data_IF_757239773308
#
_entry.id   IF_757239773308
#
_cell.length_a   1.000
_cell.length_b   1.000
_cell.length_c   1.000
_cell.angle_alpha   90.00
_cell.angle_beta   90.00
_cell.angle_gamma   90.00
#
_symmetry.space_group_name_H-M   'P 1'
#
loop_
_entity.id
_entity.type
_entity.pdbx_description
1 polymer ?
#
# COMPACT_ATOMS: atom_id res chain seq x y z
N UNK A 1 -53.51 -10.28 -21.74
CA UNK A 1 -52.56 -10.94 -20.26
C UNK A 1 -51.62 -11.62 -20.22
N UNK A 2 -50.19 -10.65 -20.52
CA UNK A 2 -49.68 -10.31 -20.04
C UNK A 2 -49.12 -10.17 -18.61
N UNK A 3 -48.28 -11.30 -18.28
CA UNK A 3 -47.81 -11.09 -17.29
C UNK A 3 -46.50 -11.64 -17.46
N UNK A 4 -45.17 -10.98 -18.02
CA UNK A 4 -43.67 -11.45 -18.29
C UNK A 4 -43.41 -11.72 -17.36
N UNK A 5 -42.90 -12.50 -16.73
CA UNK A 5 -41.88 -12.50 -15.22
C UNK A 5 -40.33 -12.49 -15.95
N UNK A 6 -40.49 -11.23 -16.01
CA UNK A 6 -39.10 -10.31 -16.00
C UNK A 6 -38.52 -10.58 -14.90
N UNK A 7 -37.92 -11.80 -14.10
CA UNK A 7 -37.11 -12.08 -12.86
C UNK A 7 -36.11 -10.73 -13.46
N UNK A 8 -35.50 -10.26 -13.27
CA UNK A 8 -34.61 -9.25 -13.31
C UNK A 8 -33.66 -9.66 -12.46
N UNK A 9 -32.82 -10.23 -12.73
CA UNK A 9 -31.28 -10.58 -12.28
C UNK A 9 -30.69 -9.26 -11.95
N UNK A 10 -31.07 -9.59 -10.79
CA UNK A 10 -30.79 -8.19 -9.72
C UNK A 10 -29.84 -9.40 -8.60
N UNK A 11 -28.35 -9.02 -9.24
CA UNK A 11 -27.23 -9.25 -8.32
C UNK A 11 -25.63 -10.03 -9.50
N UNK A 12 -25.66 -8.88 -9.99
CA UNK A 12 -24.25 -8.42 -10.06
C UNK A 12 -23.86 -6.42 -9.79
N UNK A 13 -23.95 -6.18 -8.89
CA UNK A 13 -23.47 -4.99 -8.43
C UNK A 13 -22.11 -5.63 -8.27
N UNK A 14 -21.25 -5.99 -8.70
CA UNK A 14 -20.14 -6.11 -7.85
C UNK A 14 -18.89 -4.71 -7.68
N UNK A 15 -19.73 -3.94 -6.85
CA UNK A 15 -18.56 -2.86 -6.02
C UNK A 15 -17.55 -3.59 -5.21
N UNK A 16 -16.84 -4.10 -6.30
CA UNK A 16 -15.57 -4.76 -5.75
C UNK A 16 -14.42 -3.20 -5.74
N UNK A 17 -14.43 -2.36 -5.03
CA UNK A 17 -13.81 -1.44 -4.81
C UNK A 17 -13.76 -0.70 -3.39
N UNK A 18 -12.52 -1.53 -2.63
CA UNK A 18 -12.04 -0.96 -1.42
C UNK A 18 -11.27 -2.16 -0.99
N UNK A 19 -9.97 -1.86 -1.68
CA UNK A 19 -8.35 -1.94 -1.11
C UNK A 19 -7.80 -0.64 -0.85
N UNK A 20 -7.46 -0.97 0.29
CA UNK A 20 -6.28 0.07 0.89
C UNK A 20 -5.83 -0.64 1.90
N UNK A 21 -4.47 -1.25 1.61
CA UNK A 21 -3.70 -1.08 2.89
C UNK A 21 -2.59 -0.24 2.21
N UNK A 22 -1.27 -0.17 2.98
CA UNK A 22 -0.39 0.80 2.48
C UNK A 22 0.25 0.58 0.84
N UNK A 23 0.50 1.40 -0.07
CA UNK A 23 0.48 1.24 -1.48
C UNK A 23 2.00 1.05 -1.63
N UNK A 24 2.69 0.68 -2.32
CA UNK A 24 3.83 0.80 -2.91
C UNK A 24 5.12 1.50 -2.50
N UNK A 25 4.57 2.63 -2.34
CA UNK A 25 5.97 3.53 -1.91
C UNK A 25 6.03 3.43 -0.67
N UNK A 26 4.28 3.51 0.05
CA UNK A 26 4.65 3.40 1.74
C UNK A 26 5.17 2.26 2.03
N UNK A 27 4.88 1.00 1.29
CA UNK A 27 5.66 -0.10 1.70
C UNK A 27 7.07 0.03 1.82
N UNK A 28 7.30 0.70 1.02
CA UNK A 28 9.09 0.87 0.66
C UNK A 28 9.79 1.31 2.11
N UNK A 29 9.06 2.39 2.05
CA UNK A 29 9.20 3.16 3.53
C UNK A 29 9.45 2.56 4.84
N UNK A 30 8.63 1.76 4.71
CA UNK A 30 8.91 0.63 6.01
C UNK A 30 9.48 -0.58 6.03
N UNK A 31 9.42 -0.83 4.58
CA UNK A 31 10.83 -1.85 4.69
C UNK A 31 12.24 -1.36 4.63
N UNK A 32 12.85 0.36 4.49
CA UNK A 32 13.89 0.75 4.26
C UNK A 32 13.92 1.37 6.15
N UNK A 33 13.12 1.99 6.42
CA UNK A 33 13.20 2.28 8.24
C UNK A 33 13.81 1.23 8.94
N UNK A 34 13.22 0.22 8.74
CA UNK A 34 13.93 -1.10 9.82
C UNK A 34 14.98 -1.16 9.72
N UNK A 35 15.84 -0.78 10.49
CA UNK A 35 17.72 -0.47 10.78
C UNK A 35 18.10 -1.43 11.97
N UNK A 36 18.13 -2.87 11.99
CA UNK A 36 18.63 -3.48 12.88
C UNK A 36 19.31 -3.32 13.34
N UNK A 37 20.17 -1.72 13.81
CA UNK A 37 20.50 -1.74 14.44
C UNK A 37 20.16 0.00 15.44
N UNK A 38 19.33 -0.16 15.11
CA UNK A 38 17.95 0.93 16.00
C UNK A 38 16.93 0.70 15.95
N UNK A 39 16.73 -0.45 16.45
CA UNK A 39 15.50 -1.00 16.92
C UNK A 39 14.85 -0.67 18.52
N UNK A 40 13.55 0.18 18.70
CA UNK A 40 12.92 0.59 19.85
C UNK A 40 13.60 -0.32 21.09
N UNK A 41 13.36 0.21 22.44
CA UNK A 41 14.01 -0.94 23.33
C UNK A 41 12.72 -1.69 24.13
N UNK A 42 11.28 -1.14 23.25
CA UNK A 42 10.15 -1.81 23.77
C UNK A 42 10.23 -2.91 22.55
N UNK A 43 8.87 -3.76 23.00
CA UNK A 43 9.05 -4.59 21.60
C UNK A 43 7.52 -4.38 21.21
N UNK A 44 7.39 -4.91 19.96
CA UNK A 44 6.05 -4.69 19.23
C UNK A 44 4.90 -5.22 19.88
N UNK A 45 4.73 -6.25 20.50
CA UNK A 45 3.87 -6.73 21.18
C UNK A 45 3.40 -5.62 22.42
N UNK A 46 4.18 -4.77 23.07
CA UNK A 46 3.67 -4.01 24.20
C UNK A 46 3.32 -2.25 23.42
N UNK A 47 4.19 -2.31 22.12
CA UNK A 47 3.01 -1.07 21.30
C UNK A 47 1.23 -1.84 21.09
N UNK A 48 1.19 -3.05 20.86
CA UNK A 48 0.07 -3.24 20.63
C UNK A 48 -0.97 -3.14 21.47
N UNK A 49 -0.63 -3.80 23.18
CA UNK A 49 -1.01 -3.92 24.37
C UNK A 49 -1.21 -2.25 24.42
N UNK A 50 -0.51 -1.53 24.83
CA UNK A 50 -0.77 0.13 25.01
C UNK A 50 -1.84 0.97 23.89
N UNK A 51 -1.76 0.38 22.19
CA UNK A 51 -2.74 0.89 21.88
C UNK A 51 -4.02 0.39 22.13
N UNK A 52 -4.07 -0.91 22.58
CA UNK A 52 -5.16 -1.32 22.89
C UNK A 52 -5.66 -1.12 23.92
N UNK A 53 -4.99 -0.46 25.42
CA UNK A 53 -5.82 0.14 26.25
C UNK A 53 -6.66 1.23 25.73
N UNK A 54 -6.13 2.13 24.80
CA UNK A 54 -6.52 3.18 24.27
C UNK A 54 -7.54 3.07 23.37
N UNK A 55 -7.53 1.78 22.96
CA UNK A 55 -8.95 1.47 22.06
C UNK A 55 -8.42 2.28 20.66
N UNK A 56 -7.49 2.47 20.56
CA UNK A 56 -6.85 2.64 18.91
C UNK A 56 -7.56 1.16 17.86
N UNK A 57 -7.81 1.24 17.14
CA UNK A 57 -7.73 0.17 16.28
C UNK A 57 -7.72 0.77 14.64
N UNK A 58 -7.92 -0.49 13.88
CA UNK A 58 -7.66 -0.48 12.67
C UNK A 58 -6.44 0.31 12.01
N UNK A 59 -5.02 -0.75 12.96
CA UNK A 59 -3.54 -0.23 12.83
C UNK A 59 -3.36 -0.56 11.32
N UNK A 60 -3.29 -0.21 10.81
CA UNK A 60 -2.02 -0.84 9.26
C UNK A 60 -0.68 -0.57 8.81
N UNK A 61 0.13 -0.14 9.96
CA UNK A 61 1.23 -0.42 10.34
C UNK A 61 2.00 0.00 11.60
N UNK A 62 3.00 -0.91 12.12
CA UNK A 62 3.69 -0.40 12.85
C UNK A 62 5.06 -0.90 12.93
N UNK A 63 6.24 0.41 12.81
CA UNK A 63 7.09 0.09 12.16
C UNK A 63 8.10 1.22 13.02
N UNK A 64 9.77 1.00 13.21
CA UNK A 64 10.45 2.16 13.83
C UNK A 64 10.82 3.37 12.97
N UNK A 65 10.63 4.12 13.41
CA UNK A 65 11.54 5.56 12.88
C UNK A 65 13.28 5.14 12.96
N UNK A 66 13.94 6.33 12.36
CA UNK A 66 15.63 6.49 12.10
C UNK A 66 16.08 6.96 13.46
N UNK A 67 14.71 7.43 14.60
CA UNK A 67 15.41 7.66 16.01
C UNK A 67 15.09 6.88 17.14
N UNK A 68 14.89 5.56 16.51
CA UNK A 68 14.81 4.41 17.73
C UNK A 68 12.82 4.78 18.00
N UNK A 69 12.14 5.28 17.29
CA UNK A 69 10.58 5.55 17.85
C UNK A 69 9.91 4.60 17.48
N UNK A 70 8.51 4.22 17.64
CA UNK A 70 7.48 3.43 17.08
C UNK A 70 6.34 4.84 16.34
N UNK A 71 6.41 4.02 14.68
CA UNK A 71 5.40 4.92 13.81
C UNK A 71 4.10 4.30 13.71
N UNK A 72 3.26 4.60 14.20
CA UNK A 72 1.57 3.67 14.08
C UNK A 72 1.35 4.23 13.00
N UNK A 73 0.52 3.65 11.65
CA UNK A 73 -0.38 4.01 10.96
C UNK A 73 -1.87 3.51 10.91
N UNK A 74 -2.79 4.19 11.63
CA UNK A 74 -4.12 4.07 11.71
C UNK A 74 -4.64 4.14 10.14
N UNK A 75 -6.02 4.30 9.97
CA UNK A 75 -7.28 4.52 9.17
C UNK A 75 -7.16 5.79 8.67
N UNK A 76 -6.80 7.18 9.74
CA UNK A 76 -6.70 8.36 9.44
C UNK A 76 -5.79 9.24 10.08
N UNK A 77 -5.14 8.58 10.78
CA UNK A 77 -3.62 9.00 12.11
C UNK A 77 -2.81 8.24 11.28
N UNK A 78 -1.06 9.17 11.98
CA UNK A 78 0.07 8.57 11.97
C UNK A 78 0.50 8.76 13.47
N UNK A 79 0.96 8.05 14.13
CA UNK A 79 0.84 8.29 15.68
C UNK A 79 2.93 7.76 16.21
N UNK A 80 3.40 8.66 16.45
CA UNK A 80 5.14 8.05 16.97
C UNK A 80 4.77 8.00 18.70
N UNK A 81 5.39 7.22 18.97
CA UNK A 81 5.45 6.88 20.31
C UNK A 81 7.15 6.58 20.51
N UNK A 82 7.55 6.86 21.89
CA UNK A 82 9.07 6.91 22.45
C UNK A 82 9.37 5.76 22.15
N UNK A 83 10.44 5.13 21.76
CA UNK A 83 10.60 3.77 21.98
C UNK A 83 11.02 2.67 23.35
N UNK A 84 11.37 3.69 23.93
CA UNK A 84 11.80 3.07 25.49
C UNK A 84 10.62 3.31 26.55
N UNK A 85 9.07 4.15 26.42
CA UNK A 85 8.54 3.96 27.36
C UNK A 85 7.06 4.05 26.58
N UNK A 86 7.31 4.39 25.40
CA UNK A 86 6.07 4.21 24.31
C UNK A 86 4.61 5.70 24.84
N UNK A 87 5.08 6.20 25.19
CA UNK A 87 4.74 7.88 25.38
C UNK A 87 4.37 8.12 23.99
N UNK A 88 3.22 9.25 23.74
CA UNK A 88 2.78 9.67 22.53
C UNK A 88 3.57 10.84 22.49
N UNK A 89 4.56 10.88 21.77
CA UNK A 89 5.54 12.23 21.18
C UNK A 89 4.63 12.74 19.96
N UNK A 90 4.29 12.80 19.08
CA UNK A 90 3.69 12.74 17.91
C UNK A 90 2.33 12.31 17.17
N UNK A 91 1.01 12.83 16.88
CA UNK A 91 -0.24 12.51 16.47
C UNK A 91 -0.50 13.56 14.92
N UNK A 92 -0.68 13.24 13.73
CA UNK A 92 -0.98 13.90 12.29
C UNK A 92 -1.92 12.95 12.13
N UNK A 93 -2.55 14.17 11.68
CA UNK A 93 -4.25 13.82 10.75
C UNK A 93 -3.16 13.44 9.18
N UNK A 94 -3.56 11.62 8.43
CA UNK A 94 -3.35 11.41 7.38
C UNK A 94 -4.15 12.58 6.13
N UNK A 95 -3.33 13.09 5.16
CA UNK A 95 -3.84 13.84 4.14
C UNK A 95 -4.96 13.08 3.10
N UNK A 96 -4.43 11.50 3.24
CA UNK A 96 -6.03 10.17 2.56
C UNK A 96 -5.78 9.07 3.57
N UNK A 97 -6.77 8.88 4.03
CA UNK A 97 -7.12 7.78 4.82
C UNK A 97 -6.73 6.49 3.78
N UNK A 98 -6.05 5.47 5.05
CA UNK A 98 -5.77 4.16 4.75
C UNK A 98 -6.97 3.00 4.77
N UNK A 99 -7.78 2.42 3.76
CA UNK A 99 -8.46 1.77 4.02
C UNK A 99 -9.06 0.47 4.42
N UNK A 100 -8.84 -0.59 4.74
CA UNK A 100 -8.68 -1.91 4.39
C UNK A 100 -9.46 -2.61 5.71
N UNK A 101 -9.91 -3.71 5.53
CA UNK A 101 -10.61 -4.06 6.56
C UNK A 101 -10.10 -5.99 6.46
N UNK A 102 -8.78 -6.14 7.36
CA UNK A 102 -8.43 -7.78 6.92
C UNK A 102 -9.43 -8.22 7.88
N UNK A 103 -9.13 -9.48 7.47
CA UNK A 103 -10.21 -10.74 8.50
C UNK A 103 -9.38 -11.20 9.43
N UNK A 104 -7.73 -10.96 9.35
CA UNK A 104 -7.02 -11.74 10.35
C UNK A 104 -6.39 -10.66 11.03
N UNK A 105 -6.55 -10.53 12.05
CA UNK A 105 -6.35 -9.22 12.76
C UNK A 105 -4.97 -9.14 13.23
N UNK A 106 -3.75 -8.05 13.61
CA UNK A 106 -2.60 -7.62 13.57
C UNK A 106 -2.13 -8.55 14.40
N UNK A 107 -2.96 -8.55 15.59
CA UNK A 107 -2.32 -9.93 16.55
C UNK A 107 -2.24 -10.96 16.22
N UNK A 108 -3.39 -11.59 15.52
CA UNK A 108 -3.43 -13.20 14.80
C UNK A 108 -2.49 -13.06 13.97
N UNK A 109 -2.17 -12.06 13.00
CA UNK A 109 -0.99 -11.95 11.91
C UNK A 109 0.52 -12.23 13.10
N UNK A 110 0.66 -11.09 14.03
CA UNK A 110 1.92 -11.63 14.63
C UNK A 110 2.13 -12.78 15.33
N UNK A 111 0.96 -13.49 16.00
CA UNK A 111 1.13 -14.04 16.96
C UNK A 111 1.32 -15.57 16.10
N UNK A 112 0.88 -15.92 14.74
CA UNK A 112 1.37 -16.54 13.85
C UNK A 112 2.82 -16.65 13.82
N UNK A 113 3.27 -15.39 13.23
CA UNK A 113 4.67 -15.39 13.17
C UNK A 113 5.67 -15.57 14.12
N UNK A 114 5.44 -15.06 15.93
CA UNK A 114 5.94 -15.37 16.76
C UNK A 114 6.54 -16.87 17.20
N UNK A 115 5.42 -17.55 17.16
CA UNK A 115 4.91 -19.04 16.90
C UNK A 115 5.82 -19.78 15.70
N UNK A 116 5.76 -19.28 14.81
CA UNK A 116 6.35 -19.95 13.23
C UNK A 116 8.29 -19.26 13.57
N UNK A 117 8.71 -18.37 13.64
CA UNK A 117 9.96 -18.00 13.21
C UNK A 117 11.03 -17.76 14.77
N UNK A 118 10.20 -17.79 16.31
CA UNK A 118 10.64 -18.03 17.46
C UNK A 118 11.56 -16.65 17.48
N UNK A 119 11.87 -15.73 16.26
CA UNK A 119 12.15 -14.43 16.67
C UNK A 119 11.18 -13.16 16.94
N UNK A 120 11.50 -12.27 17.74
CA UNK A 120 11.02 -10.75 17.61
C UNK A 120 10.59 -10.00 16.76
N UNK A 121 8.65 -10.08 16.24
CA UNK A 121 8.41 -8.87 14.85
C UNK A 121 8.82 -7.52 15.00
N UNK A 122 10.09 -7.35 14.16
CA UNK A 122 10.55 -5.45 14.17
C UNK A 122 10.09 -4.55 13.47
N UNK A 123 8.76 -5.12 12.61
CA UNK A 123 7.98 -4.38 12.08
C UNK A 123 6.41 -5.38 11.39
N UNK A 124 5.11 -4.37 11.26
CA UNK A 124 4.08 -5.41 10.74
C UNK A 124 3.64 -4.09 9.84
N UNK A 125 3.28 -4.20 8.78
CA UNK A 125 2.26 -3.56 7.92
C UNK A 125 1.24 -4.51 6.75
N UNK A 126 0.13 -3.74 6.45
CA UNK A 126 -0.77 -4.84 5.34
C UNK A 126 -0.35 -3.98 4.26
N UNK A 127 0.45 -4.23 3.10
CA UNK A 127 0.39 -3.70 2.04
C UNK A 127 -0.57 -4.18 1.27
N UNK A 128 -0.47 -3.32 0.22
CA UNK A 128 -1.95 -3.64 -1.03
C UNK A 128 -1.54 -4.39 -2.33
N UNK A 129 -1.73 -5.70 -2.17
CA UNK A 129 -1.56 -6.00 -3.17
C UNK A 129 -2.72 -6.31 -4.37
N UNK A 130 -1.90 -6.99 -5.66
CA UNK A 130 -2.71 -7.07 -6.91
C UNK A 130 -4.08 -7.91 -6.50
N UNK A 131 -4.15 -9.34 -5.92
CA UNK A 131 -5.07 -9.99 -5.41
C UNK A 131 -5.51 -9.90 -4.07
N UNK A 132 -4.98 -8.86 -3.57
CA UNK A 132 -5.62 -8.35 -1.97
C UNK A 132 -4.67 -8.15 -0.98
N UNK A 133 -5.08 -7.50 0.16
CA UNK A 133 -4.70 -7.08 1.18
C UNK A 133 -3.53 -8.28 1.95
N UNK A 134 -2.35 -7.87 2.09
CA UNK A 134 -1.17 -8.97 2.65
C UNK A 134 -0.51 -8.45 3.88
N UNK A 135 -0.29 -8.71 5.13
CA UNK A 135 0.17 -8.50 5.95
C UNK A 135 1.68 -9.04 5.83
N UNK A 136 2.64 -8.02 6.08
CA UNK A 136 3.95 -8.14 5.54
C UNK A 136 4.85 -8.03 7.15
N UNK A 137 5.17 -8.65 7.67
CA UNK A 137 5.81 -8.94 8.60
C UNK A 137 7.72 -8.93 8.81
N UNK A 138 8.00 -7.88 9.33
CA UNK A 138 9.38 -8.03 8.64
C UNK A 138 10.19 -8.36 10.34
N UNK A 139 10.97 -9.71 10.13
CA UNK A 139 11.65 -10.30 10.92
C UNK A 139 12.62 -10.95 10.95
N UNK A 140 13.91 -10.31 11.42
CA UNK A 140 15.58 -10.10 11.24
C UNK A 140 15.74 -9.28 9.56
N UNK A 141 16.51 -10.07 8.96
CA UNK A 141 16.48 -10.36 7.28
C UNK A 141 15.36 -10.52 6.76
N UNK A 142 14.41 -11.40 7.33
CA UNK A 142 13.25 -11.71 6.47
C UNK A 142 12.08 -10.79 6.04
N UNK A 143 11.49 -11.09 5.37
CA UNK A 143 10.12 -10.82 5.10
C UNK A 143 9.23 -11.75 5.50
N UNK A 144 7.77 -11.91 6.50
CA UNK A 144 6.96 -12.73 6.09
C UNK A 144 5.76 -12.55 5.92
N UNK A 145 5.03 -13.11 4.73
CA UNK A 145 3.87 -12.83 4.32
C UNK A 145 2.33 -13.75 4.82
N UNK A 146 1.73 -12.87 5.62
CA UNK A 146 0.56 -13.71 5.99
C UNK A 146 -0.74 -13.30 5.39
N UNK A 147 -1.67 -14.14 4.99
CA UNK A 147 -2.69 -13.43 4.33
C UNK A 147 -3.49 -13.08 5.22
N UNK A 148 -4.40 -11.78 4.51
CA UNK A 148 -5.21 -11.27 5.21
C UNK A 148 -6.66 -11.74 5.92
N UNK A 149 -6.52 -12.72 4.95
CA UNK A 149 -8.02 -13.43 5.44
C UNK A 149 -7.97 -14.72 6.15
N UNK A 150 -7.38 -15.13 5.91
CA UNK A 150 -6.96 -16.80 6.69
C UNK A 150 -5.48 -16.56 7.49
N UNK A 151 -5.64 -17.28 8.76
CA UNK A 151 -4.81 -17.23 9.40
C UNK A 151 -3.28 -18.19 8.91
N UNK A 152 -2.42 -17.78 7.86
CA UNK A 152 -1.90 -18.86 7.39
C UNK A 152 -0.70 -17.67 6.60
N UNK A 153 0.45 -18.64 6.71
CA UNK A 153 2.17 -17.92 5.63
C UNK A 153 1.96 -17.93 5.01
N UNK A 154 2.21 -17.33 4.18
CA UNK A 154 1.75 -17.57 2.38
C UNK A 154 3.32 -17.95 2.15
N UNK A 155 4.35 -16.67 2.42
CA UNK A 155 5.93 -17.01 1.95
C UNK A 155 6.52 -16.24 2.90
N UNK A 156 8.06 -16.86 2.77
CA UNK A 156 8.89 -16.25 3.24
C UNK A 156 10.09 -15.56 2.38
N UNK A 157 10.50 -14.26 2.36
CA UNK A 157 11.55 -13.88 1.59
C UNK A 157 12.79 -12.91 2.25
N UNK A 158 13.96 -12.78 1.62
CA UNK A 158 14.89 -12.23 2.13
C UNK A 158 14.28 -10.38 2.20
N UNK A 159 14.26 -9.93 3.17
CA UNK A 159 13.79 -8.38 2.99
C UNK A 159 14.91 -7.79 1.63
N UNK A 160 16.10 -7.96 1.47
CA UNK A 160 17.23 -7.81 0.46
C UNK A 160 15.87 -7.53 -1.00
N UNK A 161 15.33 -9.21 -1.31
CA UNK A 161 15.22 -9.24 -2.48
C UNK A 161 13.63 -8.55 -2.65
N UNK A 162 13.19 -8.38 -1.44
CA UNK A 162 11.73 -7.80 -1.43
C UNK A 162 11.91 -6.49 -1.72
N UNK A 163 12.75 -5.51 -1.48
CA UNK A 163 13.60 -4.87 -1.70
C UNK A 163 13.71 -4.37 -2.96
N UNK A 164 14.28 -4.79 -3.38
CA UNK A 164 15.05 -4.91 -5.09
C UNK A 164 13.51 -5.45 -6.06
N UNK A 165 12.32 -6.43 -5.49
CA UNK A 165 11.36 -6.16 -6.41
C UNK A 165 10.40 -4.90 -6.65
N UNK A 166 10.33 -4.46 -5.50
CA UNK A 166 9.48 -3.19 -4.65
C UNK A 166 10.19 -1.83 -5.81
N UNK A 167 11.48 -1.36 -5.85
CA UNK A 167 12.29 -0.56 -6.60
C UNK A 167 12.33 -1.00 -8.09
N UNK A 168 12.41 -2.36 -8.46
CA UNK A 168 12.11 -2.60 -9.87
C UNK A 168 9.98 -2.25 -10.41
N UNK A 169 9.37 -2.72 -9.35
CA UNK A 169 8.33 -2.09 -9.75
C UNK A 169 7.83 -0.64 -9.88
N UNK A 170 8.95 0.47 -8.94
CA UNK A 170 8.06 1.56 -8.92
C UNK A 170 9.09 2.17 -10.15
N UNK A 171 10.46 1.64 -10.80
CA UNK A 171 10.93 2.16 -11.84
C UNK A 171 9.99 1.68 -12.74
N UNK A 172 9.58 0.66 -13.27
CA UNK A 172 8.96 0.43 -14.29
C UNK A 172 7.32 1.12 -14.50
N UNK A 173 6.17 1.07 -13.13
CA UNK A 173 5.50 2.56 -13.21
C UNK A 173 6.27 3.31 -13.60
N UNK A 174 6.98 4.55 -13.51
CA UNK A 174 7.45 5.76 -13.89
C UNK A 174 8.36 5.50 -15.54
N UNK A 175 8.45 4.01 -15.69
CA UNK A 175 9.09 4.24 -17.34
C UNK A 175 7.69 4.17 -18.18
N UNK A 176 6.42 3.79 -17.74
CA UNK A 176 5.32 4.02 -18.88
C UNK A 176 4.24 5.21 -18.37
N UNK A 177 5.18 5.84 -18.42
CA UNK A 177 4.48 7.36 -18.32
C UNK A 177 5.34 8.41 -18.24
N UNK A 178 5.83 8.06 -20.01
CA UNK A 178 6.59 9.52 -20.77
C UNK A 178 5.29 10.46 -21.19
N UNK A 179 4.84 11.69 -20.35
CA UNK A 179 4.57 12.45 -21.11
C UNK A 179 5.06 12.49 -22.55
N UNK A 180 3.76 12.02 -23.53
CA UNK A 180 4.19 12.47 -25.15
C UNK A 180 4.53 14.19 -24.74
N UNK A 181 5.81 14.75 -25.50
CA UNK A 181 5.78 16.07 -25.72
C UNK A 181 4.82 16.79 -26.25
N UNK A 182 3.80 17.92 -25.87
CA UNK A 182 2.89 18.33 -26.27
C UNK A 182 3.49 18.72 -27.62
N UNK A 183 2.99 18.03 -29.25
CA UNK A 183 3.49 18.79 -30.23
C UNK A 183 3.58 20.07 -30.29
N UNK A 184 4.01 21.26 -30.58
CA UNK A 184 3.41 22.53 -30.41
C UNK A 184 2.89 22.45 -32.06
N UNK A 185 1.57 23.32 -32.09
CA UNK A 185 0.68 23.71 -32.84
C UNK A 185 1.39 24.12 -34.04
N UNK A 186 0.70 22.89 -34.76
CA UNK A 186 1.51 23.48 -36.53
C UNK A 186 0.72 24.09 -37.37
N UNK A 187 1.35 25.19 -37.64
CA UNK A 187 1.08 26.82 -38.06
C UNK A 187 0.88 25.81 -39.72
N UNK A 188 -0.58 25.55 -40.53
CA UNK A 188 -1.02 25.56 -41.68
C UNK A 188 -0.58 26.85 -42.54
N UNK A 189 -0.01 26.23 -43.52
CA UNK A 189 0.22 27.51 -44.28
C UNK A 189 -0.70 27.45 -45.45
N UNK A 190 -1.52 28.97 -45.68
CA UNK A 190 -2.50 29.31 -46.66
C UNK A 190 -1.82 28.69 -47.98
N UNK A 191 -2.68 27.86 -48.71
CA UNK A 191 -2.20 27.90 -50.41
C UNK A 191 -2.84 28.76 -51.09
N UNK A 192 -1.90 29.05 -51.84
CA UNK A 192 -2.20 30.52 -52.95
C UNK A 192 -3.21 29.62 -53.89
N UNK A 193 -4.26 30.63 -54.28
CA UNK A 193 -5.27 30.05 -55.61
C UNK A 193 -4.78 29.66 -56.62
N UNK A 194 -5.23 28.43 -56.96
CA UNK A 194 -5.14 27.81 -58.49
C UNK A 194 -6.37 28.28 -59.08
N UNK A 195 -5.66 29.63 -60.35
CA UNK A 195 -6.77 30.45 -61.35
C UNK A 195 -6.58 29.05 -62.39
N UNK A 196 -8.03 29.36 -62.95
CA UNK A 196 -8.28 28.70 -64.27
C UNK A 196 -8.19 29.30 -65.30
N UNK A 197 -7.35 28.88 -66.09
CA UNK A 197 -7.44 28.95 -67.57
C UNK A 197 -7.09 27.47 -68.19
N UNK A 198 -8.36 26.97 -68.80
CA UNK A 198 -8.81 27.46 -70.31
C UNK A 198 -8.25 27.11 -71.32
N UNK A 199 -8.61 26.02 -71.94
CA UNK A 199 -8.91 25.54 -73.39
C UNK A 199 -8.94 24.49 -73.48
N UNK A 200 -10.08 24.10 -74.38
CA UNK A 200 -10.22 23.05 -75.58
C UNK A 200 -11.88 23.68 -76.32
N UNK A 201 -11.82 24.06 -77.35
CA UNK A 201 -12.22 24.36 -77.89
C UNK A 201 -11.97 23.58 -79.49
N UNK A 202 -12.73 22.89 -80.55
CA UNK A 202 -12.45 22.58 -81.77
C UNK A 202 -11.33 23.49 -82.54
#
# INVERSE_FOLDING_TARGET
MRLTVFIILILLSCVLLAKTGLNLEESLEVITSVELKNLPETSILEVIYELGKDQIRNIYAIYPDPNGNWQIITEDTSLTLDGSNLSLLASETLSAPVKGKPEVSINDALSLIFLSEGYEPQAIFLEEMEDGLIWQVIVNDNIVSVDSITPAILRKEKREAKLKEIQEKLATRTKKHPEKPKEPPSKKPEQPPKGKGGKNKK
#
